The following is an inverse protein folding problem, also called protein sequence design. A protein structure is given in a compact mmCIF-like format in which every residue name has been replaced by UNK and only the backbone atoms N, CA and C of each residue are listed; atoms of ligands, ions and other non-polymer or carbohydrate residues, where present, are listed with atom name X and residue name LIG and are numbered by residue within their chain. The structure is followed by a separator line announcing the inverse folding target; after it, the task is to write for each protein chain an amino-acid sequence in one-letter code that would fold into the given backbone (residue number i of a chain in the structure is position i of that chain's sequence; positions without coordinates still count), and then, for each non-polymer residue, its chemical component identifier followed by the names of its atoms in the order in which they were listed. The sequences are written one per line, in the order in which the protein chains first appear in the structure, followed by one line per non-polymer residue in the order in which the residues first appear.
data_IF_684780824540
#
_entry.id   IF_684780824540
#
_cell.length_a   1.000
_cell.length_b   1.000
_cell.length_c   1.000
_cell.angle_alpha   90.00
_cell.angle_beta   90.00
_cell.angle_gamma   90.00
#
_symmetry.space_group_name_H-M   'P 1'
#
loop_
_entity.id
_entity.type
_entity.pdbx_description
1 polymer ?
#
# COMPACT_ATOMS: atom_id res chain seq x y z
N UNK A 1 -13.81 -3.30 16.12
CA UNK A 1 -12.60 -2.55 17.19
C UNK A 1 -12.03 -1.55 16.06
N UNK A 2 -11.73 -0.46 16.46
CA UNK A 2 -10.82 0.27 15.31
C UNK A 2 -9.91 -0.12 15.60
N UNK A 3 -8.75 -0.59 14.70
CA UNK A 3 -7.47 -0.11 14.48
C UNK A 3 -6.49 1.15 14.85
N UNK A 4 -6.09 1.08 16.34
CA UNK A 4 -5.53 2.87 16.69
C UNK A 4 -4.00 2.57 15.65
N UNK A 5 -4.18 2.59 14.52
CA UNK A 5 -2.83 3.10 14.19
C UNK A 5 -2.41 4.48 13.45
N UNK A 6 -1.54 5.32 14.27
CA UNK A 6 -1.59 6.61 14.11
C UNK A 6 -0.57 6.72 13.04
N UNK A 7 -0.61 7.57 11.70
CA UNK A 7 -0.13 7.32 10.28
C UNK A 7 1.00 8.46 10.61
N UNK A 8 1.17 9.18 11.51
CA UNK A 8 2.29 9.79 11.47
C UNK A 8 3.33 9.03 12.56
N UNK A 9 3.40 8.44 13.51
CA UNK A 9 3.86 7.27 14.36
C UNK A 9 4.69 6.36 13.28
N UNK A 10 3.99 5.79 12.14
CA UNK A 10 3.91 4.76 11.69
C UNK A 10 4.91 4.95 10.64
N UNK A 11 4.71 6.43 10.09
CA UNK A 11 5.89 6.99 8.90
C UNK A 11 6.83 7.23 9.68
N UNK A 12 7.07 7.49 10.93
CA UNK A 12 8.32 7.85 11.60
C UNK A 12 9.16 6.72 12.01
N UNK A 13 8.32 5.54 12.61
CA UNK A 13 8.47 4.07 12.80
C UNK A 13 9.50 3.77 11.52
N UNK A 14 8.86 3.70 10.02
CA UNK A 14 9.38 2.85 9.02
C UNK A 14 10.81 3.89 8.48
N UNK A 15 10.33 5.22 8.52
CA UNK A 15 11.63 5.88 7.95
C UNK A 15 12.87 6.00 9.20
N UNK A 16 12.84 5.42 10.11
CA UNK A 16 13.98 5.18 11.04
C UNK A 16 14.63 3.94 11.05
N UNK A 17 13.43 3.28 10.58
CA UNK A 17 14.20 1.53 10.45
C UNK A 17 14.84 1.29 8.92
N UNK A 18 13.88 1.97 8.20
CA UNK A 18 14.57 2.16 6.80
C UNK A 18 15.85 2.71 6.38
N UNK A 19 16.19 4.05 7.49
CA UNK A 19 17.41 4.67 7.36
C UNK A 19 18.28 3.98 8.17
N UNK A 20 18.05 3.19 8.57
CA UNK A 20 18.98 2.57 9.79
C UNK A 20 20.59 1.80 9.12
N UNK A 21 21.54 1.51 9.52
CA UNK A 21 22.73 0.59 8.97
C UNK A 21 22.40 -0.38 8.82
N UNK A 22 20.99 -1.09 9.78
CA UNK A 22 20.98 -2.40 9.68
C UNK A 22 19.68 -3.05 9.04
N UNK A 23 19.27 -2.03 8.28
CA UNK A 23 18.10 -2.61 7.08
C UNK A 23 18.43 -3.12 5.91
N UNK A 24 18.04 -4.05 5.91
CA UNK A 24 17.84 -4.71 4.77
C UNK A 24 18.45 -4.30 3.29
N UNK A 25 17.50 -3.12 3.41
CA UNK A 25 16.95 -2.20 2.45
C UNK A 25 18.44 -0.80 2.34
N UNK A 26 19.01 -0.76 1.78
CA UNK A 26 20.19 0.59 1.84
C UNK A 26 19.55 0.97 0.74
N UNK A 27 18.49 1.26 0.45
CA UNK A 27 18.31 2.48 -1.33
C UNK A 27 18.20 3.99 -0.84
N UNK A 28 19.39 4.37 0.21
CA UNK A 28 19.33 6.05 0.29
C UNK A 28 18.12 6.49 1.14
N UNK A 29 17.85 7.67 1.46
CA UNK A 29 17.55 8.76 2.32
C UNK A 29 15.76 8.08 2.19
N UNK A 30 15.27 7.79 2.75
CA UNK A 30 13.58 7.86 3.08
C UNK A 30 12.90 9.37 2.87
N UNK A 31 12.50 9.54 1.37
CA UNK A 31 11.61 11.13 1.62
C UNK A 31 10.20 11.08 2.02
N UNK A 32 9.70 10.10 1.99
CA UNK A 32 8.12 10.01 2.74
C UNK A 32 7.68 8.54 2.27
N UNK A 33 7.02 8.30 3.34
CA UNK A 33 5.89 6.90 3.16
C UNK A 33 4.50 7.11 3.02
N UNK A 34 4.04 6.61 2.21
CA UNK A 34 2.61 7.03 1.98
C UNK A 34 1.58 5.62 2.09
N UNK A 35 0.73 5.56 2.77
CA UNK A 35 -0.20 4.22 2.60
C UNK A 35 -0.47 3.26 1.19
N UNK A 36 -0.91 2.32 1.25
CA UNK A 36 -1.42 1.38 0.17
C UNK A 36 -2.40 0.50 0.41
N UNK A 37 -2.79 -0.22 0.03
CA UNK A 37 -3.92 -1.30 -0.01
C UNK A 37 -5.00 -1.36 0.77
N UNK A 38 -5.30 -1.98 1.26
CA UNK A 38 -6.38 -1.89 2.01
C UNK A 38 -6.32 -1.33 3.59
N UNK A 39 -4.85 -0.79 3.80
CA UNK A 39 -4.55 0.69 5.15
C UNK A 39 -5.18 1.69 4.75
N UNK A 40 -4.95 2.01 3.24
CA UNK A 40 -5.20 3.15 2.67
C UNK A 40 -6.56 3.62 2.65
N UNK A 41 -7.62 2.50 2.65
CA UNK A 41 -8.68 2.74 2.41
C UNK A 41 -9.42 2.78 3.88
N UNK A 42 -8.88 2.52 4.97
CA UNK A 42 -9.29 2.02 5.99
C UNK A 42 -10.15 0.71 6.19
N UNK A 43 -9.80 -0.48 5.37
CA UNK A 43 -10.14 -1.56 5.11
C UNK A 43 -9.75 -2.33 5.73
N UNK A 44 -8.47 -2.50 6.75
CA UNK A 44 -7.97 -3.03 7.40
C UNK A 44 -8.74 -4.52 8.20
N UNK A 45 -8.39 -5.07 8.65
CA UNK A 45 -8.73 -6.34 9.66
C UNK A 45 -7.88 -6.39 10.66
N UNK A 46 -7.66 -6.86 12.20
CA UNK A 46 -6.51 -7.47 12.73
C UNK A 46 -5.47 -8.42 12.29
N UNK A 47 -6.01 -8.99 10.80
CA UNK A 47 -4.65 -10.02 10.29
C UNK A 47 -4.52 -9.68 9.17
N UNK A 48 -4.61 -8.15 8.84
CA UNK A 48 -4.29 -7.59 7.70
C UNK A 48 -3.06 -7.13 7.82
N UNK A 49 -2.16 -7.23 7.06
CA UNK A 49 -0.90 -6.63 6.80
C UNK A 49 -1.02 -5.47 6.43
N UNK A 50 -0.11 -4.62 6.96
CA UNK A 50 0.32 -3.11 6.60
C UNK A 50 0.74 -2.43 5.06
N UNK A 51 -0.14 -2.29 4.20
CA UNK A 51 0.76 -2.24 2.69
C UNK A 51 1.53 -0.38 2.68
N UNK A 52 2.42 -0.65 2.68
CA UNK A 52 2.95 1.06 2.56
C UNK A 52 4.16 1.02 0.89
N UNK A 53 4.44 2.31 0.85
CA UNK A 53 5.43 2.82 -0.46
C UNK A 53 6.41 3.60 0.38
N UNK A 54 7.46 3.24 0.33
CA UNK A 54 8.61 4.13 0.74
C UNK A 54 9.66 4.77 -0.36
N UNK A 55 9.05 6.20 -0.35
CA UNK A 55 9.96 6.85 -1.78
C UNK A 55 11.43 7.51 -0.92
N UNK A 56 12.42 7.20 -1.80
CA UNK A 56 13.86 7.12 -1.43
C UNK A 56 14.23 8.11 -2.36
N UNK A 57 15.70 9.07 -1.78
CA UNK A 57 16.51 9.32 -2.72
C UNK A 57 17.11 8.33 -3.81
N UNK A 58 17.42 8.39 -5.16
CA UNK A 58 17.89 7.59 -5.40
C UNK A 58 19.69 7.08 -5.08
N UNK A 59 20.22 6.09 -4.55
CA UNK A 59 21.69 6.53 -4.75
C UNK A 59 22.37 6.92 -5.60
N UNK A 60 23.70 7.48 -5.67
CA UNK A 60 24.55 8.02 -6.94
C UNK A 60 24.43 6.54 -7.99
N UNK A 61 24.82 5.46 -7.70
CA UNK A 61 25.06 4.02 -8.13
C UNK A 61 23.72 3.56 -9.15
N UNK A 62 22.23 4.16 -8.37
CA UNK A 62 21.17 4.04 -8.91
C UNK A 62 20.93 4.91 -10.33
N UNK A 63 21.39 6.18 -10.33
CA UNK A 63 21.47 7.09 -11.28
C UNK A 63 22.17 6.82 -11.98
N UNK A 64 23.29 6.31 -11.78
CA UNK A 64 24.54 6.09 -12.86
C UNK A 64 24.38 5.13 -13.32
N UNK A 65 23.64 3.84 -12.96
CA UNK A 65 23.56 2.09 -13.82
C UNK A 65 22.05 2.40 -14.03
N UNK A 66 21.08 3.18 -14.27
CA UNK A 66 19.44 3.33 -14.74
C UNK A 66 18.69 2.22 -14.12
N UNK A 67 19.03 1.31 -13.06
CA UNK A 67 18.60 0.28 -12.32
C UNK A 67 17.30 0.95 -11.66
N UNK A 68 16.35 0.55 -12.47
CA UNK A 68 14.61 1.13 -12.16
C UNK A 68 14.61 -0.68 -11.08
N UNK A 69 14.12 -0.64 -9.93
CA UNK A 69 13.78 -1.45 -9.30
C UNK A 69 13.00 -0.95 -7.86
N UNK A 70 11.50 -1.78 -7.93
CA UNK A 70 11.15 -1.58 -6.62
C UNK A 70 11.94 -2.89 -5.88
N UNK A 71 11.60 -2.44 -4.41
CA UNK A 71 12.28 -3.52 -3.45
C UNK A 71 10.93 -3.79 -2.33
N UNK A 72 10.72 -5.13 -2.22
CA UNK A 72 9.43 -5.31 -1.20
C UNK A 72 10.54 -5.77 0.04
N UNK A 73 10.03 -5.28 1.26
CA UNK A 73 10.31 -6.46 2.36
C UNK A 73 9.33 -6.01 3.27
N UNK A 74 9.73 -6.95 3.63
CA UNK A 74 8.30 -7.49 4.94
C UNK A 74 8.54 -7.78 6.23
N UNK A 75 9.79 -7.53 7.09
CA UNK A 75 11.43 -7.67 7.69
C UNK A 75 10.27 -6.97 8.72
N UNK A 76 9.60 -6.03 9.12
CA UNK A 76 8.85 -5.32 9.89
C UNK A 76 7.89 -5.46 10.54
N UNK A 77 7.33 -5.37 12.18
CA UNK A 77 6.12 -5.56 12.33
C UNK A 77 6.08 -4.19 13.37
N UNK A 78 4.81 -3.64 12.92
CA UNK A 78 4.09 -2.36 13.90
C UNK A 78 3.00 -2.31 15.16
N UNK A 79 2.82 -2.61 16.10
CA UNK A 79 1.67 -2.69 16.61
C UNK A 79 0.81 -4.24 16.80
N UNK A 80 1.73 -5.56 16.12
CA UNK A 80 1.47 -6.52 16.04
C UNK A 80 0.78 -7.29 14.49
N UNK A 81 0.78 -5.70 13.49
CA UNK A 81 0.61 -6.16 12.61
C UNK A 81 1.91 -5.97 11.46
N UNK A 82 2.33 -7.04 10.57
CA UNK A 82 3.19 -7.11 9.80
C UNK A 82 3.63 -6.18 8.66
N UNK A 83 4.39 -5.70 8.48
CA UNK A 83 4.44 -4.26 7.53
C UNK A 83 5.14 -5.09 6.13
N UNK A 84 4.43 -5.08 4.61
CA UNK A 84 5.02 -4.68 3.29
C UNK A 84 4.86 -3.20 3.11
N UNK A 85 6.32 -3.27 2.70
CA UNK A 85 6.94 -1.85 2.41
C UNK A 85 7.54 -2.39 0.78
N UNK A 86 6.74 -1.22 0.46
CA UNK A 86 7.36 -1.76 -1.14
C UNK A 86 7.80 0.14 -1.30
N UNK A 87 9.50 0.08 -1.61
CA UNK A 87 10.43 0.80 -1.56
C UNK A 87 11.02 1.18 -2.84
N UNK A 88 11.21 2.50 -3.14
CA UNK A 88 10.99 2.80 -4.36
C UNK A 88 11.83 4.20 -4.05
N UNK A 89 12.72 4.38 -5.67
CA UNK A 89 13.57 5.81 -6.10
C UNK A 89 12.28 6.92 -6.07
N UNK A 90 12.49 8.17 -6.23
CA UNK A 90 11.77 8.71 -6.37
C UNK A 90 11.46 9.08 -8.13
N UNK A 91 12.85 9.06 -8.65
CA UNK A 91 12.39 8.89 -10.10
C UNK A 91 12.02 7.64 -10.71
N UNK A 92 11.93 6.45 -10.39
CA UNK A 92 11.12 5.61 -10.80
C UNK A 92 9.38 5.73 -10.01
N UNK A 93 9.58 6.06 -9.14
CA UNK A 93 8.14 6.48 -8.45
C UNK A 93 7.45 6.97 -9.62
N UNK A 94 8.07 8.08 -10.11
CA UNK A 94 7.14 9.10 -11.38
C UNK A 94 7.24 8.19 -12.46
N UNK A 95 8.25 7.50 -12.88
CA UNK A 95 8.24 7.06 -14.21
C UNK A 95 7.09 5.93 -14.13
N UNK A 96 6.82 5.17 -13.02
CA UNK A 96 5.49 4.53 -12.68
C UNK A 96 4.05 5.05 -12.60
N UNK A 97 4.15 6.37 -12.30
CA UNK A 97 2.91 7.30 -12.24
C UNK A 97 2.58 7.10 -13.44
N UNK A 98 3.59 8.11 -14.37
CA UNK A 98 3.27 8.65 -15.88
C UNK A 98 3.14 7.35 -16.88
N UNK A 99 3.49 5.99 -16.38
CA UNK A 99 2.70 4.41 -16.81
C UNK A 99 1.86 3.95 -16.47
N UNK A 100 1.02 4.35 -15.61
CA UNK A 100 0.03 4.51 -14.82
C UNK A 100 0.20 2.38 -14.23
N UNK A 101 0.88 2.25 -13.73
CA UNK A 101 1.26 0.72 -13.11
C UNK A 101 2.51 1.04 -12.44
N UNK A 102 2.28 0.23 -11.27
CA UNK A 102 0.86 -0.29 -10.34
C UNK A 102 0.16 0.40 -9.91
N UNK A 103 -1.29 0.22 -9.99
CA UNK A 103 -2.24 1.23 -9.61
C UNK A 103 -2.21 2.02 -8.71
N UNK A 104 -1.76 0.97 -7.93
CA UNK A 104 -1.83 1.52 -5.89
C UNK A 104 -0.47 2.93 -5.84
N UNK A 105 0.37 2.59 -6.93
CA UNK A 105 0.88 4.15 -6.82
C UNK A 105 0.28 5.64 -7.11
N UNK A 106 -0.70 5.20 -8.28
CA UNK A 106 -1.46 6.69 -8.49
C UNK A 106 -2.55 6.72 -7.35
N UNK A 107 -3.52 5.95 -6.95
CA UNK A 107 -4.07 5.65 -5.56
C UNK A 107 -3.47 6.63 -4.50
N UNK A 108 -2.31 6.09 -3.99
CA UNK A 108 -1.28 6.83 -3.14
C UNK A 108 -1.07 8.18 -3.28
N UNK A 109 -0.61 8.46 -4.20
CA UNK A 109 -0.37 9.82 -4.37
C UNK A 109 -2.00 10.92 -4.63
N UNK A 110 -3.35 9.95 -5.16
CA UNK A 110 -4.34 10.69 -5.19
C UNK A 110 -4.73 11.33 -3.58
N UNK A 111 -4.42 10.31 -2.83
CA UNK A 111 -4.89 10.31 -1.41
C UNK A 111 -3.16 11.07 -0.66
N UNK A 112 -2.93 11.40 -0.96
CA UNK A 112 -1.65 12.29 -0.76
C UNK A 112 -2.34 13.56 0.32
N UNK A 113 -1.36 13.34 1.52
CA UNK A 113 -2.05 14.88 2.43
C UNK A 113 -0.59 15.10 2.96
N UNK A 114 0.61 14.54 2.55
CA UNK A 114 2.20 15.10 2.97
C UNK A 114 2.21 16.33 2.33
N UNK A 115 3.63 16.81 3.33
CA UNK A 115 4.32 18.37 3.03
C UNK A 115 5.04 18.28 1.83
N UNK A 116 5.64 17.33 1.51
CA UNK A 116 6.72 17.07 0.05
C UNK A 116 5.93 18.15 -0.92
N UNK A 117 6.27 19.04 -1.68
CA UNK A 117 5.75 19.85 -2.66
C UNK A 117 5.98 19.51 -3.74
N UNK A 118 7.40 18.05 -3.95
CA UNK A 118 6.96 17.54 -5.25
C UNK A 118 6.18 16.47 -5.33
N UNK A 119 5.60 15.95 -4.46
CA UNK A 119 4.43 14.60 -4.28
C UNK A 119 3.14 15.54 -4.59
N UNK A 120 3.15 16.88 -3.73
CA UNK A 120 1.72 17.42 -4.31
C UNK A 120 1.46 18.33 -5.44
N UNK A 121 2.81 18.36 -6.26
CA UNK A 121 2.73 18.79 -7.29
C UNK A 121 2.15 17.64 -8.63
N UNK A 122 2.99 16.71 -8.00
CA UNK A 122 2.69 14.95 -8.83
C UNK A 122 1.27 14.81 -8.66
N UNK A 123 0.61 15.12 -7.62
CA UNK A 123 -0.86 14.58 -7.09
C UNK A 123 -1.54 15.87 -8.36
N UNK A 124 -1.21 17.14 -8.39
CA UNK A 124 -1.80 18.20 -8.82
C UNK A 124 -2.38 17.74 -10.20
N UNK A 125 -1.02 17.21 -11.50
CA UNK A 125 -0.74 16.64 -12.40
C UNK A 125 -1.30 15.29 -12.61
N UNK A 126 -1.54 14.16 -11.64
CA UNK A 126 -2.36 13.09 -11.91
C UNK A 126 -3.79 13.54 -11.66
N UNK A 127 -4.33 14.41 -10.71
CA UNK A 127 -5.92 15.02 -10.98
C UNK A 127 -6.23 15.45 -12.52
N UNK A 128 -5.17 16.33 -13.15
CA UNK A 128 -5.36 17.25 -14.29
C UNK A 128 -5.44 16.39 -15.18
N UNK A 129 -4.90 15.26 -15.68
CA UNK A 129 -4.83 13.76 -15.99
C UNK A 129 -6.03 13.01 -16.30
N UNK A 130 -6.88 13.01 -14.89
CA UNK A 130 -7.57 11.67 -14.48
C UNK A 130 -9.20 13.14 -15.33
N UNK A 131 -9.18 14.61 -15.07
CA UNK A 131 -9.84 15.20 -15.21
C UNK A 131 -9.96 15.28 -16.92
N UNK A 132 -8.87 15.40 -17.43
CA UNK A 132 -8.53 15.73 -18.97
C UNK A 132 -8.94 14.85 -20.07
N UNK A 133 -8.59 13.38 -19.50
CA UNK A 133 -8.58 12.47 -21.02
C UNK A 133 -9.61 11.11 -20.51
N UNK A 134 -10.03 11.16 -21.93
CA UNK A 134 -10.98 9.49 -22.02
C UNK A 134 -9.74 8.54 -21.70
N UNK A 135 -8.61 8.50 -21.97
CA UNK A 135 -7.75 7.85 -21.45
C UNK A 135 -7.81 6.61 -20.36
N UNK A 136 -7.99 8.08 -19.18
CA UNK A 136 -8.08 7.57 -17.93
C UNK A 136 -9.27 7.21 -17.38
N UNK A 137 -10.34 7.15 -18.07
CA UNK A 137 -11.57 6.64 -18.05
C UNK A 137 -11.73 5.10 -17.78
N UNK A 138 -10.32 4.32 -19.09
CA UNK A 138 -9.63 2.88 -18.62
C UNK A 138 -9.19 3.22 -17.05
N UNK A 139 -8.33 3.74 -17.03
CA UNK A 139 -7.51 3.61 -15.18
C UNK A 139 -8.63 3.87 -14.20
N UNK A 140 -9.90 4.60 -14.36
CA UNK A 140 -11.05 4.65 -13.40
C UNK A 140 -11.26 3.10 -13.15
N UNK A 141 -11.99 2.70 -14.26
CA UNK A 141 -12.41 1.34 -14.86
C UNK A 141 -11.11 0.27 -14.06
N UNK A 142 -10.22 0.27 -14.60
CA UNK A 142 -9.12 -0.61 -14.02
C UNK A 142 -8.80 -0.27 -12.61
N UNK A 143 -8.45 0.71 -11.72
CA UNK A 143 -8.52 1.11 -10.42
C UNK A 143 -9.70 0.36 -9.74
N UNK A 144 -11.02 0.58 -10.60
CA UNK A 144 -12.58 0.29 -9.84
C UNK A 144 -12.64 -1.83 -9.99
N UNK A 145 -11.89 -1.99 -10.77
CA UNK A 145 -12.12 -3.58 -11.34
C UNK A 145 -10.65 -3.48 -10.21
N UNK A 146 -9.93 -3.79 -9.85
CA UNK A 146 -8.82 -3.87 -9.09
C UNK A 146 -9.38 -4.07 -7.37
N UNK A 147 -10.31 -2.76 -7.16
CA UNK A 147 -11.29 -2.52 -5.98
C UNK A 147 -12.20 -3.74 -5.64
N UNK A 148 -13.00 -3.88 -6.83
CA UNK A 148 -14.08 -5.00 -6.95
C UNK A 148 -13.61 -6.10 -7.25
N UNK A 149 -12.17 -6.61 -7.45
CA UNK A 149 -11.56 -7.65 -7.50
C UNK A 149 -10.78 -8.43 -5.66
N UNK A 150 -10.33 -7.14 -5.07
CA UNK A 150 -10.05 -7.17 -4.23
C UNK A 150 -10.76 -7.41 -3.02
N UNK A 151 -12.29 -6.87 -3.12
CA UNK A 151 -13.00 -7.25 -2.35
C UNK A 151 -13.81 -8.52 -2.34
N UNK A 152 -14.23 -8.88 -3.77
CA UNK A 152 -14.49 -10.38 -4.22
C UNK A 152 -13.21 -11.64 -3.20
N UNK A 153 -12.40 -11.38 -3.46
CA UNK A 153 -11.61 -12.01 -3.03
C UNK A 153 -11.86 -12.00 -1.24
N UNK A 154 -11.74 -10.99 -0.85
CA UNK A 154 -11.91 -10.64 0.78
C UNK A 154 -13.15 -11.60 0.99
N UNK A 155 -14.40 -11.55 0.35
CA UNK A 155 -15.57 -12.26 0.66
C UNK A 155 -15.22 -13.69 0.27
N UNK A 156 -14.84 -13.91 -0.67
CA UNK A 156 -14.36 -15.35 -1.10
C UNK A 156 -13.58 -16.09 0.75
N UNK A 157 -12.78 -15.28 1.27
CA UNK A 157 -12.42 -15.56 2.03
C UNK A 157 -13.04 -15.44 3.23
N UNK A 158 -13.63 -14.38 3.69
CA UNK A 158 -14.85 -14.65 4.70
C UNK A 158 -15.97 -15.77 4.23
N UNK A 159 -16.38 -16.22 3.30
CA UNK A 159 -17.47 -17.79 3.21
C UNK A 159 -16.78 -18.58 3.52
N UNK A 160 -15.41 -18.63 3.19
CA UNK A 160 -14.55 -19.79 3.16
C UNK A 160 -14.09 -20.31 4.85
N UNK A 161 -13.76 -19.00 5.75
CA UNK A 161 -14.08 -19.10 7.39
C UNK A 161 -15.29 -18.99 8.11
N UNK A 162 -16.56 -18.97 7.40
CA UNK A 162 -17.60 -19.25 7.78
C UNK A 162 -18.04 -20.55 7.46
N UNK A 163 -17.81 -21.38 6.36
CA UNK A 163 -17.78 -22.20 5.94
C UNK A 163 -16.82 -23.34 7.11
N UNK A 164 -15.94 -23.03 7.43
CA UNK A 164 -14.53 -23.74 8.34
C UNK A 164 -15.32 -23.49 9.35
N UNK A 165 -16.07 -22.71 9.92
CA UNK A 165 -16.39 -22.02 11.41
C UNK A 165 -17.58 -23.14 11.42
N UNK A 166 -18.60 -23.36 10.53
CA UNK A 166 -19.74 -24.14 10.94
C UNK A 166 -19.48 -25.51 10.91
N UNK A 167 -18.33 -25.89 10.21
CA UNK A 167 -17.86 -27.48 10.39
C UNK A 167 -17.24 -27.79 11.38
N UNK A 168 -16.08 -26.84 12.00
CA UNK A 168 -15.81 -26.90 13.13
C UNK A 168 -16.54 -26.97 14.91
N UNK A 169 -17.48 -26.01 14.62
CA UNK A 169 -18.80 -26.25 15.78
C UNK A 169 -20.31 -26.99 14.87
N UNK A 170 -20.14 -27.67 14.15
CA UNK A 170 -21.38 -28.54 13.67
C UNK A 170 -21.92 -29.36 14.79
N UNK A 171 -21.28 -29.80 15.64
CA UNK A 171 -22.15 -30.39 17.06
C UNK A 171 -22.59 -29.19 18.41
N UNK A 172 -22.39 -27.91 18.03
CA UNK A 172 -22.70 -27.02 18.75
C UNK A 172 -24.02 -26.52 17.96
N UNK A 173 -24.48 -26.35 16.74
CA UNK A 173 -25.34 -26.01 16.12
C UNK A 173 -26.22 -27.22 15.93
N UNK A 174 -26.33 -28.52 16.56
CA UNK A 174 -27.12 -29.57 16.68
C UNK A 174 -27.97 -29.36 17.96
N UNK A 175 -27.32 -28.71 18.84
CA UNK A 175 -27.75 -28.64 20.60
C UNK A 175 -28.57 -27.26 20.66
N UNK A 176 -28.33 -25.99 19.55
CA UNK A 176 -29.27 -24.93 19.40
C UNK A 176 -30.78 -25.00 19.02
N UNK A 177 -30.53 -26.14 18.15
CA UNK A 177 -31.64 -26.40 17.26
C UNK A 177 -32.64 -27.22 17.60
N UNK A 178 -32.46 -28.16 19.41
CA UNK A 178 -33.42 -28.94 20.06
C UNK A 178 -33.91 -27.95 21.49
#
# INVERSE_FOLDING_TARGET
MDIDIDLKDLKEFVTRELNSPRSPINKGLVLEVLPAGSFLYGLMTEKSDIDLIAITLPSFSDVLFTKRSIEKTTDFEYKGHKLEINVISITDFFSYIVGGRPPMFVEAIIAYDGELEILKTLQKQVEAWIKKSDGFANYRVIAARHLISSYVTELKAFEYKIKKFKEENSDVASDIAK
#
